data_IF_436036382981
#
_entry.id   IF_436036382981
#
_cell.length_a   1.000
_cell.length_b   1.000
_cell.length_c   1.000
_cell.angle_alpha   90.00
_cell.angle_beta   90.00
_cell.angle_gamma   90.00
#
_symmetry.space_group_name_H-M   'P 1'
#
loop_
_entity.id
_entity.type
_entity.pdbx_description
1 polymer ?
#
# COMPACT_ATOMS: atom_id res chain seq x y z
N UNK A 1 4.88 -20.32 -34.20
CA UNK A 1 4.85 -20.07 -32.49
C UNK A 1 5.91 -19.08 -31.78
N UNK A 2 6.29 -18.21 -32.45
CA UNK A 2 7.12 -17.38 -31.81
C UNK A 2 6.30 -15.57 -31.21
N UNK A 3 5.06 -15.57 -31.03
CA UNK A 3 4.72 -14.10 -30.91
C UNK A 3 4.58 -14.36 -29.19
N UNK A 4 5.08 -15.72 -28.66
CA UNK A 4 5.11 -15.05 -27.00
C UNK A 4 6.02 -15.02 -26.12
N UNK A 5 7.42 -14.66 -26.99
CA UNK A 5 8.00 -14.25 -26.62
C UNK A 5 8.56 -13.00 -25.90
N UNK A 6 8.01 -12.11 -26.54
CA UNK A 6 8.26 -10.78 -25.88
C UNK A 6 7.62 -10.89 -24.40
N UNK A 7 6.29 -11.47 -24.56
CA UNK A 7 6.08 -11.69 -22.72
C UNK A 7 6.78 -12.53 -22.18
N UNK A 8 7.85 -13.45 -22.19
CA UNK A 8 8.29 -14.24 -21.60
C UNK A 8 9.72 -13.58 -21.24
N UNK A 9 10.23 -12.33 -21.99
CA UNK A 9 10.97 -11.31 -21.31
C UNK A 9 10.87 -10.28 -20.20
N UNK A 10 9.38 -10.01 -20.41
CA UNK A 10 8.57 -9.34 -19.63
C UNK A 10 8.45 -9.80 -18.43
N UNK A 11 8.09 -10.77 -18.52
CA UNK A 11 8.08 -11.70 -16.87
C UNK A 11 9.12 -11.85 -16.17
N UNK A 12 10.04 -12.67 -17.29
CA UNK A 12 11.63 -12.25 -16.44
C UNK A 12 12.08 -10.97 -16.02
N UNK A 13 12.22 -10.07 -16.51
CA UNK A 13 12.35 -8.72 -15.81
C UNK A 13 10.79 -8.72 -14.75
N UNK A 14 9.85 -9.28 -14.82
CA UNK A 14 9.43 -8.77 -13.57
C UNK A 14 9.51 -9.73 -12.39
N UNK A 15 10.16 -10.80 -13.05
CA UNK A 15 11.02 -11.89 -11.63
C UNK A 15 11.83 -11.47 -10.54
N UNK A 16 12.57 -10.43 -10.67
CA UNK A 16 13.81 -9.90 -10.29
C UNK A 16 12.91 -8.60 -9.20
N UNK A 17 13.25 -9.50 -8.03
CA UNK A 17 12.23 -8.91 -6.78
C UNK A 17 12.87 -7.12 -6.95
N UNK A 18 13.99 -6.97 -6.53
CA UNK A 18 14.30 -5.61 -6.58
C UNK A 18 13.84 -4.32 -7.51
N UNK A 19 13.63 -5.08 -8.80
CA UNK A 19 12.69 -4.09 -10.00
C UNK A 19 11.64 -4.00 -9.84
N UNK A 20 10.70 -5.02 -9.28
CA UNK A 20 8.90 -4.89 -8.62
C UNK A 20 9.37 -3.86 -7.94
N UNK A 21 9.77 -3.97 -6.53
CA UNK A 21 9.81 -3.04 -5.73
C UNK A 21 10.49 -1.16 -6.40
N UNK A 22 11.17 -1.84 -7.21
CA UNK A 22 11.58 -0.24 -7.70
C UNK A 22 10.34 0.42 -8.73
N UNK A 23 9.87 -0.42 -9.36
CA UNK A 23 9.15 -0.05 -10.16
C UNK A 23 7.22 0.64 -9.78
N UNK A 24 7.27 -0.28 -8.58
CA UNK A 24 6.25 0.01 -7.56
C UNK A 24 6.31 1.24 -6.94
N UNK A 25 7.51 1.50 -6.57
CA UNK A 25 8.31 3.15 -5.37
C UNK A 25 7.37 4.32 -6.76
N UNK A 26 7.79 3.98 -7.67
CA UNK A 26 7.64 5.15 -9.24
C UNK A 26 6.50 4.80 -9.08
N UNK A 27 5.50 3.95 -9.49
CA UNK A 27 4.33 3.80 -9.73
C UNK A 27 3.49 4.86 -8.67
N UNK A 28 4.09 4.88 -7.19
CA UNK A 28 2.97 5.65 -5.75
C UNK A 28 3.57 6.85 -6.30
N UNK A 29 4.71 7.20 -6.63
CA UNK A 29 5.79 8.60 -6.74
C UNK A 29 4.57 9.29 -7.61
N UNK A 30 4.52 8.33 -9.38
CA UNK A 30 3.84 8.91 -10.09
C UNK A 30 2.31 8.63 -9.87
N UNK A 31 1.56 8.22 -9.03
CA UNK A 31 -0.15 8.65 -8.43
C UNK A 31 -0.23 9.67 -7.46
N UNK A 32 0.99 10.10 -6.49
CA UNK A 32 0.63 11.05 -5.88
C UNK A 32 1.37 12.50 -6.57
N UNK A 33 2.03 12.16 -7.64
CA UNK A 33 2.07 13.39 -8.50
C UNK A 33 0.61 13.85 -9.59
N UNK A 34 -0.04 12.46 -9.52
CA UNK A 34 -1.37 12.88 -10.73
C UNK A 34 -1.98 13.69 -9.79
N UNK A 35 -2.41 13.08 -8.15
CA UNK A 35 -3.76 13.46 -7.31
C UNK A 35 -3.12 15.27 -7.78
N UNK A 36 -2.20 15.52 -7.80
CA UNK A 36 -1.94 17.72 -7.76
C UNK A 36 -2.79 18.00 -8.85
N UNK A 37 -2.46 17.69 -9.95
CA UNK A 37 -3.31 18.60 -10.91
C UNK A 37 -4.94 17.69 -11.21
N UNK A 38 -5.53 16.54 -10.46
CA UNK A 38 -6.61 16.27 -10.35
C UNK A 38 -7.56 17.27 -9.24
N UNK A 39 -6.87 17.50 -7.98
CA UNK A 39 -6.45 18.08 -6.65
C UNK A 39 -7.27 19.68 -7.49
N UNK A 40 -6.42 20.72 -8.04
CA UNK A 40 -5.93 21.78 -8.45
C UNK A 40 -7.31 21.91 -9.67
N UNK A 41 -7.96 21.01 -10.21
CA UNK A 41 -8.88 21.09 -10.45
C UNK A 41 -10.57 21.14 -9.95
N UNK A 42 -10.02 20.52 -9.29
CA UNK A 42 -11.61 20.37 -8.19
C UNK A 42 -11.63 21.78 -7.27
N UNK A 43 -10.22 21.89 -6.63
CA UNK A 43 -9.98 23.04 -6.23
C UNK A 43 -10.38 24.15 -6.67
N UNK A 44 -9.82 24.65 -8.02
CA UNK A 44 -11.17 25.51 -8.98
C UNK A 44 -12.34 25.44 -9.29
N UNK A 45 -12.70 24.52 -9.23
CA UNK A 45 -14.39 24.42 -9.26
C UNK A 45 -15.00 24.51 -8.03
N UNK A 46 -14.41 24.02 -6.79
CA UNK A 46 -14.65 24.63 -5.97
C UNK A 46 -14.85 26.11 -5.58
N UNK A 47 -13.87 26.47 -5.78
CA UNK A 47 -13.48 28.30 -5.58
C UNK A 47 -14.97 29.08 -6.17
N UNK A 48 -15.14 28.52 -7.65
CA UNK A 48 -16.32 29.18 -8.39
C UNK A 48 -17.55 29.15 -7.48
N UNK A 49 -18.01 27.75 -7.53
CA UNK A 49 -18.80 28.12 -6.30
C UNK A 49 -18.91 28.60 -5.16
N UNK A 50 -17.29 28.68 -4.65
CA UNK A 50 -17.80 29.49 -3.20
C UNK A 50 -17.85 31.12 -3.46
N UNK A 51 -17.21 31.81 -4.58
CA UNK A 51 -17.39 32.71 -4.53
C UNK A 51 -18.95 33.52 -5.09
N UNK A 52 -19.27 32.59 -5.73
CA UNK A 52 -21.13 32.76 -6.01
C UNK A 52 -22.14 32.94 -4.72
N UNK A 53 -21.23 32.57 -3.45
CA UNK A 53 -22.36 32.40 -2.13
C UNK A 53 -22.20 34.13 -1.41
N UNK A 54 -23.18 34.19 -0.58
CA UNK A 54 -22.96 35.48 0.18
C UNK A 54 -21.68 35.36 1.28
N UNK A 55 -21.62 36.67 1.41
CA UNK A 55 -19.72 37.16 2.38
C UNK A 55 -19.79 35.84 3.68
N UNK A 56 -20.88 35.70 4.68
CA UNK A 56 -20.60 34.49 5.53
C UNK A 56 -20.41 33.30 4.86
N UNK A 57 -20.71 32.86 3.41
CA UNK A 57 -20.77 31.28 3.17
C UNK A 57 -18.76 31.61 2.28
N UNK A 58 -18.65 32.85 1.65
CA UNK A 58 -17.72 32.91 1.16
C UNK A 58 -16.63 32.07 2.51
N UNK A 59 -16.41 32.71 4.00
CA UNK A 59 -15.47 32.35 4.83
C UNK A 59 -15.73 30.62 4.96
N UNK A 60 -16.76 30.42 5.32
CA UNK A 60 -16.84 28.76 5.39
C UNK A 60 -16.03 27.94 4.04
N UNK A 61 -17.14 28.58 2.92
CA UNK A 61 -15.84 27.96 1.53
C UNK A 61 -14.67 28.23 1.62
N UNK A 62 -13.70 29.43 1.66
CA UNK A 62 -12.11 29.18 2.44
C UNK A 62 -11.85 28.39 3.13
N UNK A 63 -12.35 28.28 4.06
CA UNK A 63 -11.54 27.44 5.85
C UNK A 63 -11.98 25.44 4.63
N UNK A 64 -12.65 25.41 3.92
CA UNK A 64 -12.92 24.35 3.75
C UNK A 64 -11.96 24.08 2.59
N UNK A 65 -11.65 25.33 1.50
CA UNK A 65 -10.41 24.82 0.74
C UNK A 65 -8.85 24.62 1.54
N UNK A 66 -8.86 24.94 2.42
CA UNK A 66 -7.53 25.54 3.12
C UNK A 66 -7.48 23.74 3.47
N UNK A 67 -8.28 23.51 4.58
CA UNK A 67 -8.67 21.34 4.78
C UNK A 67 -8.49 21.02 3.22
N UNK A 68 -9.10 20.99 2.47
CA UNK A 68 -8.73 20.22 1.16
C UNK A 68 -7.53 20.27 0.73
N UNK A 69 -6.78 21.25 0.73
CA UNK A 69 -5.47 21.52 0.47
C UNK A 69 -4.53 20.70 1.29
N UNK A 70 -4.22 20.84 2.89
CA UNK A 70 -4.11 20.44 3.70
C UNK A 70 -4.21 18.68 3.42
N UNK A 71 -5.98 18.02 2.94
CA UNK A 71 -5.93 16.98 2.85
C UNK A 71 -5.19 16.10 1.38
N UNK A 72 -5.21 17.18 0.57
CA UNK A 72 -4.59 16.73 -0.61
C UNK A 72 -3.02 16.74 -0.46
N UNK A 73 -1.82 17.85 0.26
CA UNK A 73 -1.14 17.85 0.75
C UNK A 73 -0.58 16.58 1.83
N UNK A 74 -0.97 16.24 2.78
CA UNK A 74 -0.61 15.10 3.62
C UNK A 74 -0.98 14.24 2.65
N UNK A 75 -1.67 13.66 1.73
CA UNK A 75 -2.05 12.60 1.23
C UNK A 75 -0.90 12.15 0.40
N UNK A 76 -0.46 13.08 -0.50
CA UNK A 76 0.94 13.01 -1.40
C UNK A 76 1.76 13.05 -0.93
N UNK A 77 2.07 13.24 0.51
CA UNK A 77 3.57 13.40 1.41
C UNK A 77 3.39 11.88 2.18
N UNK A 78 2.09 11.78 2.31
CA UNK A 78 2.26 9.69 2.73
C UNK A 78 2.52 8.92 1.69
N UNK A 79 2.11 9.23 0.44
CA UNK A 79 2.48 8.24 -0.59
C UNK A 79 3.90 8.67 -0.49
N UNK A 80 4.34 9.19 -0.91
CA UNK A 80 6.35 9.71 -1.10
C UNK A 80 6.68 8.60 0.00
N UNK A 81 6.59 9.33 0.94
CA UNK A 81 7.26 8.02 2.40
C UNK A 81 6.94 6.95 2.23
N UNK A 82 5.44 6.54 1.65
CA UNK A 82 5.62 4.77 1.39
C UNK A 82 6.21 4.40 0.56
N UNK A 83 6.32 5.26 -0.71
CA UNK A 83 7.25 4.87 -1.85
C UNK A 83 8.39 4.56 -1.33
N UNK A 84 8.94 5.85 -0.30
CA UNK A 84 10.31 5.66 0.00
C UNK A 84 11.07 4.31 0.46
N UNK A 85 9.54 3.87 1.85
CA UNK A 85 9.90 2.61 2.32
C UNK A 85 9.89 1.18 1.14
N UNK A 86 9.10 1.24 0.38
CA UNK A 86 9.03 0.12 -0.57
C UNK A 86 10.65 0.04 -1.10
N UNK A 87 11.05 0.97 -1.51
CA UNK A 87 12.64 1.44 -2.55
C UNK A 87 13.63 0.73 -1.33
N UNK A 88 13.97 0.65 -0.25
CA UNK A 88 13.95 0.42 0.64
C UNK A 88 13.97 -0.80 1.49
N UNK A 89 13.61 -1.40 0.97
CA UNK A 89 13.17 -3.22 1.27
C UNK A 89 14.26 -4.00 0.26
N UNK A 90 14.49 -4.98 1.02
CA UNK A 90 15.70 -5.65 0.88
C UNK A 90 14.92 -6.91 -0.92
N UNK A 91 16.12 -7.02 -1.50
CA UNK A 91 15.44 -7.88 -2.81
C UNK A 91 15.58 -9.15 -2.05
N UNK A 92 14.82 -9.60 -1.08
CA UNK A 92 14.85 -11.36 -1.18
C UNK A 92 12.89 -11.38 -1.97
N UNK A 93 13.51 -12.97 -2.36
CA UNK A 93 12.97 -13.98 -2.87
C UNK A 93 11.37 -13.82 -2.76
N UNK A 94 10.89 -13.32 -1.69
CA UNK A 94 9.08 -13.43 -1.36
C UNK A 94 9.14 -12.29 -0.68
N UNK A 95 9.35 -11.20 -1.56
CA UNK A 95 8.91 -9.73 -0.88
C UNK A 95 7.12 -9.21 -1.33
N UNK A 96 6.78 -10.16 -2.31
CA UNK A 96 5.44 -10.31 -2.62
C UNK A 96 4.33 -9.95 -1.42
N UNK A 97 4.15 -10.45 -0.46
CA UNK A 97 3.54 -10.15 1.10
C UNK A 97 3.74 -8.93 2.02
N UNK A 98 4.94 -8.66 1.90
CA UNK A 98 5.41 -7.24 2.87
C UNK A 98 5.12 -6.19 1.72
N UNK A 99 4.98 -6.45 1.04
CA UNK A 99 4.96 -5.46 -0.37
C UNK A 99 3.15 -5.09 -0.07
N UNK A 100 2.67 -5.88 -0.60
CA UNK A 100 1.11 -5.98 -0.52
C UNK A 100 0.22 -5.40 0.71
N UNK A 101 1.43 -5.71 1.84
CA UNK A 101 0.61 -5.30 3.14
C UNK A 101 1.27 -3.83 3.18
N UNK A 102 2.63 -3.35 2.56
CA UNK A 102 2.63 -1.83 2.68
C UNK A 102 1.66 -1.07 2.13
N UNK A 103 1.53 -1.23 0.89
CA UNK A 103 0.01 -0.50 -0.03
C UNK A 103 -1.22 -0.70 0.35
N UNK A 104 -1.55 -1.47 1.06
CA UNK A 104 -2.85 -1.32 1.85
C UNK A 104 -2.99 -0.57 2.78
N UNK A 105 -1.63 -0.21 4.14
CA UNK A 105 -1.58 0.70 4.77
C UNK A 105 -1.56 2.09 3.90
N UNK A 106 -1.04 1.83 2.97
CA UNK A 106 -0.88 3.48 2.51
C UNK A 106 -1.90 3.55 2.08
N UNK A 107 -2.69 3.05 1.65
CA UNK A 107 -4.13 3.59 0.32
C UNK A 107 -5.28 3.80 2.08
N UNK A 108 -5.05 2.71 3.02
CA UNK A 108 -5.92 3.35 4.25
C UNK A 108 -5.43 4.74 4.92
N UNK A 109 -4.19 4.74 4.69
CA UNK A 109 -3.91 5.97 5.25
C UNK A 109 -3.91 7.10 4.65
N UNK A 110 -4.07 7.10 3.12
CA UNK A 110 -4.56 8.08 2.57
C UNK A 110 -5.69 8.35 2.32
N UNK A 111 -6.58 7.24 2.15
CA UNK A 111 -7.92 7.63 2.10
C UNK A 111 -8.60 8.28 3.47
N UNK A 112 -8.02 7.60 4.89
CA UNK A 112 -8.38 8.09 6.10
C UNK A 112 -8.37 9.62 6.23
N UNK A 113 -6.85 9.88 5.96
CA UNK A 113 -6.87 11.30 6.13
C UNK A 113 -7.26 12.49 5.00
N UNK A 114 -8.07 11.78 4.06
CA UNK A 114 -8.64 12.23 3.64
C UNK A 114 -9.26 12.73 3.52
N UNK A 115 -10.61 11.53 4.34
CA UNK A 115 -12.22 11.65 4.60
C UNK A 115 -11.58 12.84 5.60
N UNK A 116 -11.34 12.76 6.61
CA UNK A 116 -11.02 12.99 8.04
C UNK A 116 -10.84 14.47 7.60
N UNK A 117 -10.38 15.13 7.13
CA UNK A 117 -9.86 16.59 6.84
C UNK A 117 -11.17 17.14 5.99
N UNK A 118 -11.42 16.33 4.97
CA UNK A 118 -12.55 17.08 3.97
C UNK A 118 -13.93 17.12 4.83
N UNK A 119 -13.76 15.79 5.93
CA UNK A 119 -15.44 16.11 6.84
C UNK A 119 -15.27 16.85 7.60
N UNK A 120 -14.09 17.47 7.80
CA UNK A 120 -13.70 18.64 8.85
C UNK A 120 -14.15 19.74 8.08
N UNK A 121 -13.51 19.83 6.91
CA UNK A 121 -13.72 20.89 6.19
C UNK A 121 -15.42 20.84 5.81
N UNK A 122 -15.88 20.59 5.21
CA UNK A 122 -17.07 20.27 4.70
C UNK A 122 -18.11 20.73 6.15
N UNK A 123 -18.10 20.03 7.30
CA UNK A 123 -18.80 20.40 8.18
C UNK A 123 -19.39 22.01 8.57
N UNK A 124 -17.76 22.42 8.76
CA UNK A 124 -17.50 23.70 8.99
C UNK A 124 -18.32 24.70 7.47
N UNK A 125 -17.66 24.35 6.33
CA UNK A 125 -18.69 24.93 5.19
C UNK A 125 -20.00 24.41 5.49
N UNK A 126 -21.02 23.50 5.72
CA UNK A 126 -22.33 23.62 6.17
C UNK A 126 -23.05 24.56 6.81
N UNK A 127 -22.05 24.75 7.84
CA UNK A 127 -22.34 25.61 9.32
C UNK A 127 -22.26 26.94 8.87
N UNK A 128 -21.11 27.46 7.95
CA UNK A 128 -21.18 28.75 7.38
C UNK A 128 -22.41 29.30 6.25
N UNK A 129 -22.56 28.43 5.37
CA UNK A 129 -23.20 28.39 4.04
C UNK A 129 -24.83 27.93 4.06
N UNK A 130 -25.02 26.74 5.27
CA UNK A 130 -26.68 26.41 5.43
C UNK A 130 -26.29 25.37 4.25
N UNK A 131 -25.64 24.81 3.33
CA UNK A 131 -25.64 24.37 1.94
C UNK A 131 -25.03 22.80 2.19
N UNK A 132 -25.52 21.86 1.96
CA UNK A 132 -24.53 20.54 1.75
C UNK A 132 -23.35 20.46 1.10
N UNK A 133 -22.40 19.26 1.67
CA UNK A 133 -21.26 19.21 0.84
C UNK A 133 -20.90 19.11 -0.68
N UNK A 134 -22.34 18.43 -1.00
CA UNK A 134 -22.55 18.03 -2.45
C UNK A 134 -22.86 19.28 -3.26
N UNK A 135 -22.99 20.61 -3.08
CA UNK A 135 -22.93 21.83 -3.34
C UNK A 135 -21.71 21.85 -4.16
N UNK A 136 -20.44 21.43 -3.92
CA UNK A 136 -18.66 21.87 -3.62
C UNK A 136 -18.60 20.73 -4.83
N UNK A 137 -18.92 19.38 -3.85
CA UNK A 137 -17.99 18.19 -4.69
C UNK A 137 -19.44 17.40 -5.32
N UNK A 138 -19.06 18.08 -6.69
CA UNK A 138 -20.40 17.14 -7.95
C UNK A 138 -19.40 16.22 -9.03
N UNK A 139 -19.70 15.07 -8.61
CA UNK A 139 -20.34 13.96 -7.74
C UNK A 139 -19.56 14.19 -6.60
N UNK A 140 -20.14 14.08 -5.31
CA UNK A 140 -19.16 13.95 -3.95
C UNK A 140 -18.98 12.47 -4.14
N UNK A 141 -17.52 12.54 -4.31
CA UNK A 141 -17.06 10.75 -3.35
C UNK A 141 -17.82 9.93 -2.56
N UNK A 142 -17.76 8.68 -3.28
CA UNK A 142 -18.60 7.60 -2.91
C UNK A 142 -18.79 7.26 -1.70
N UNK A 143 -17.13 7.16 -1.09
CA UNK A 143 -16.43 7.07 -0.15
C UNK A 143 -16.84 8.36 1.50
N UNK A 144 -17.33 9.13 1.35
CA UNK A 144 -17.41 9.96 2.14
C UNK A 144 -18.78 9.84 2.33
N UNK A 145 -18.88 9.33 3.65
CA UNK A 145 -20.30 9.72 4.55
C UNK A 145 -21.23 10.70 3.86
N UNK A 146 -22.13 10.95 3.68
CA UNK A 146 -23.10 11.64 2.63
C UNK A 146 -24.19 12.22 3.60
N UNK A 147 -23.84 11.84 5.11
CA UNK A 147 -24.77 11.86 6.22
C UNK A 147 -24.46 13.73 6.22
N UNK A 148 -25.73 14.65 6.58
CA UNK A 148 -26.05 15.70 7.09
C UNK A 148 -27.15 16.05 6.01
N UNK A 149 -28.23 16.93 6.69
CA UNK A 149 -29.06 17.59 6.36
C UNK A 149 -27.94 19.32 6.15
N UNK A 150 -28.42 20.06 5.52
CA UNK A 150 -28.30 21.15 5.41
C UNK A 150 -28.28 22.27 6.39
N UNK A 151 -28.03 21.86 7.51
CA UNK A 151 -28.47 22.25 9.15
C UNK A 151 -27.10 22.32 10.35
N UNK A 152 -27.11 23.02 11.11
CA UNK A 152 -26.00 22.88 12.13
C UNK A 152 -25.81 21.45 12.60
N UNK A 153 -26.67 21.09 12.92
CA UNK A 153 -26.41 19.58 13.02
C UNK A 153 -26.00 18.18 12.12
N UNK A 154 -26.00 18.88 11.36
CA UNK A 154 -25.72 18.24 9.60
C UNK A 154 -24.70 18.34 9.11
N UNK A 155 -23.66 19.49 9.61
CA UNK A 155 -22.12 19.61 9.99
C UNK A 155 -21.64 18.63 10.99
N UNK A 156 -22.18 18.58 11.74
CA UNK A 156 -21.78 17.55 13.23
C UNK A 156 -21.58 16.58 12.89
N UNK A 157 -22.64 15.98 12.43
CA UNK A 157 -22.72 14.88 11.92
C UNK A 157 -21.95 14.00 10.70
N UNK A 158 -21.19 15.54 9.70
CA UNK A 158 -20.74 15.00 8.27
C UNK A 158 -19.08 15.18 9.48
N UNK A 159 -19.27 15.90 10.28
CA UNK A 159 -17.29 15.63 10.95
C UNK A 159 -17.31 14.79 11.59
N UNK A 160 -18.43 14.19 12.51
CA UNK A 160 -18.31 13.01 13.32
C UNK A 160 -18.23 11.68 12.37
N UNK A 161 -18.76 11.51 11.71
CA UNK A 161 -19.29 10.57 11.16
C UNK A 161 -17.95 9.82 9.74
N UNK A 162 -17.57 11.35 9.67
CA UNK A 162 -16.10 11.56 8.74
C UNK A 162 -14.78 10.99 9.48
N UNK A 163 -14.45 11.81 10.81
CA UNK A 163 -13.33 10.88 11.50
C UNK A 163 -13.70 9.44 12.14
N UNK A 164 -15.09 8.89 12.51
CA UNK A 164 -15.02 7.94 12.55
C UNK A 164 -14.81 6.91 11.48
N UNK A 165 -15.20 7.43 10.21
CA UNK A 165 -15.09 6.49 8.97
C UNK A 165 -13.85 6.45 8.50
N UNK A 166 -12.79 7.59 9.09
CA UNK A 166 -11.35 7.74 8.72
C UNK A 166 -10.94 6.53 9.83
N UNK A 167 -11.09 6.08 10.49
CA UNK A 167 -10.62 5.53 11.65
C UNK A 167 -10.76 4.18 11.66
N UNK A 168 -11.95 4.34 11.22
CA UNK A 168 -12.89 2.65 10.62
C UNK A 168 -11.44 2.17 9.58
N UNK A 169 -11.43 2.92 8.30
CA UNK A 169 -10.92 2.63 7.44
C UNK A 169 -9.25 2.98 7.76
N UNK A 170 -8.21 3.07 8.43
CA UNK A 170 -7.53 2.99 9.13
C UNK A 170 -7.56 1.25 9.67
N UNK A 171 -8.41 1.03 10.94
CA UNK A 171 -8.47 -0.20 11.28
C UNK A 171 -8.33 -1.48 10.51
N UNK A 172 -9.04 -1.39 9.76
CA UNK A 172 -9.64 -2.32 8.19
C UNK A 172 -8.40 -2.36 7.32
N UNK A 173 -7.88 -1.16 7.17
CA UNK A 173 -6.53 -1.20 6.59
C UNK A 173 -5.37 -2.06 7.45
N UNK A 174 -5.19 -1.73 8.57
CA UNK A 174 -4.00 -3.02 9.17
C UNK A 174 -4.43 -4.26 9.78
N UNK A 175 -5.68 -4.25 9.78
CA UNK A 175 -6.50 -5.86 9.98
C UNK A 175 -6.14 -5.97 8.86
N UNK A 176 -6.41 -5.97 7.69
CA UNK A 176 -6.12 -6.30 6.01
C UNK A 176 -4.46 -6.46 5.92
N UNK A 177 -3.94 -5.73 6.15
CA UNK A 177 -2.47 -5.97 6.19
C UNK A 177 -1.62 -6.96 6.98
N UNK A 178 -2.29 -7.18 8.40
CA UNK A 178 -1.80 -7.97 9.46
C UNK A 178 -2.58 -9.91 8.82
N UNK A 179 -3.54 -9.80 9.14
CA UNK A 179 -4.00 -10.69 7.81
C UNK A 179 -3.05 -11.29 6.82
N UNK A 180 -2.70 -10.40 6.12
CA UNK A 180 -2.04 -11.07 4.68
C UNK A 180 -0.40 -11.27 5.51
N UNK A 181 0.16 -11.25 6.81
CA UNK A 181 1.33 -11.23 7.03
C UNK A 181 1.10 -12.77 8.08
N UNK A 182 0.02 -13.27 8.52
CA UNK A 182 -0.30 -14.48 8.70
C UNK A 182 -0.44 -15.49 7.96
N UNK A 183 -1.04 -14.99 6.40
CA UNK A 183 -1.37 -15.98 5.63
C UNK A 183 0.51 -16.35 5.20
N UNK A 184 1.44 -15.01 4.50
CA UNK A 184 2.66 -15.46 4.49
C UNK A 184 3.41 -16.21 5.06
N UNK A 185 3.48 -16.18 6.66
CA UNK A 185 4.04 -16.84 7.50
C UNK A 185 3.53 -18.24 7.69
N UNK A 186 2.10 -18.76 7.36
CA UNK A 186 1.33 -19.87 7.30
C UNK A 186 2.17 -20.62 6.11
N UNK A 187 1.81 -20.25 5.30
CA UNK A 187 2.58 -20.90 3.22
C UNK A 187 3.94 -20.84 3.88
N UNK A 188 4.91 -20.20 4.67
CA UNK A 188 6.20 -20.42 4.39
C UNK A 188 6.47 -21.83 5.42
N UNK A 189 5.61 -21.78 6.66
CA UNK A 189 5.75 -23.06 7.22
C UNK A 189 5.01 -24.48 6.29
N UNK A 190 4.11 -24.09 6.09
CA UNK A 190 3.39 -25.20 5.36
C UNK A 190 4.60 -25.59 3.94
N UNK A 191 5.31 -25.07 3.46
CA UNK A 191 6.29 -25.19 2.10
C UNK A 191 7.65 -25.49 3.35
N UNK A 192 7.97 -25.61 4.29
CA UNK A 192 9.41 -25.76 5.19
C UNK A 192 8.68 -27.37 5.92
N UNK A 193 7.80 -27.49 6.43
CA UNK A 193 7.09 -29.06 6.33
C UNK A 193 7.03 -29.84 5.13
N UNK A 194 6.93 -29.24 4.36
CA UNK A 194 6.86 -30.91 3.12
C UNK A 194 8.61 -30.42 2.42
N UNK A 195 9.61 -29.96 2.94
CA UNK A 195 11.02 -29.94 2.60
C UNK A 195 11.67 -31.10 3.76
N UNK A 196 11.12 -31.23 4.51
CA UNK A 196 11.56 -32.08 5.76
C UNK A 196 10.98 -33.68 5.35
N UNK A 197 10.08 -33.64 4.73
CA UNK A 197 9.14 -34.91 4.26
C UNK A 197 9.79 -35.62 3.35
N UNK A 198 10.36 -34.31 2.52
CA UNK A 198 10.92 -34.98 1.16
C UNK A 198 12.26 -35.19 1.38
N UNK A 199 13.03 -35.29 2.46
CA UNK A 199 14.33 -35.20 2.50
C UNK A 199 14.37 -36.19 3.35
N UNK A 200 13.06 -36.49 4.52
CA UNK A 200 13.34 -37.70 5.47
C UNK A 200 12.99 -39.02 4.43
N UNK A 201 12.57 -38.75 3.53
CA UNK A 201 11.61 -40.01 2.46
C UNK A 201 12.62 -40.68 1.21
N UNK A 202 13.84 -39.67 1.02
CA UNK A 202 15.19 -40.95 0.52
C UNK A 202 15.60 -41.69 1.68
N UNK A 203 15.55 -42.91 0.76
CA UNK A 203 16.14 -44.09 1.88
C UNK A 203 17.37 -43.64 1.61
N UNK A 204 18.63 -43.47 2.54
CA UNK A 204 19.82 -43.49 2.11
C UNK A 204 20.56 -44.82 1.90
N UNK A 205 19.97 -45.48 0.45
CA UNK A 205 20.81 -46.13 0.13
C UNK A 205 22.23 -45.99 0.19
N UNK A 206 22.82 -46.32 1.47
CA UNK A 206 23.72 -46.24 1.74
C UNK A 206 24.46 -47.34 0.89
N UNK A 207 25.46 -47.39 0.03
CA UNK A 207 26.26 -47.45 -0.58
C UNK A 207 27.79 -48.00 0.41
N UNK A 208 27.15 -48.70 1.10
CA UNK A 208 28.58 -49.38 2.06
C UNK A 208 28.51 -50.63 0.90
N UNK A 209 29.54 -50.39 0.18
CA UNK A 209 29.96 -50.73 -1.32
C UNK A 209 31.63 -51.70 0.49
N UNK A 210 31.66 -52.56 1.21
CA UNK A 210 33.06 -53.24 2.21
C UNK A 210 33.79 -52.68 0.82
N UNK A 211 34.68 -51.42 1.35
CA UNK A 211 36.11 -51.34 0.75
C UNK A 211 36.96 -52.81 1.03
N UNK A 212 37.16 -53.68 0.50
CA UNK A 212 37.64 -55.04 0.60
C UNK A 212 39.56 -54.52 0.63
N UNK A 213 39.87 -54.14 2.12
CA UNK A 213 41.17 -54.50 2.33
C UNK A 213 42.51 -54.82 1.59
N UNK A 214 42.65 -54.30 0.53
CA UNK A 214 43.89 -54.60 0.18
C UNK A 214 44.73 -55.00 1.00
N UNK A 215 46.03 -55.85 1.26
CA UNK A 215 47.45 -55.69 2.36
C UNK A 215 48.45 -55.06 1.09
N UNK A 216 48.75 -53.71 2.01
CA UNK A 216 49.74 -53.08 1.36
C UNK A 216 51.09 -54.27 1.45
N UNK A 217 51.98 -54.71 0.70
CA UNK A 217 52.93 -54.95 1.11
C UNK A 217 54.09 -54.12 1.03
N UNK A 218 54.41 -54.05 1.73
CA UNK A 218 56.00 -53.20 2.60
C UNK A 218 57.16 -54.03 1.63
N UNK A 219 57.56 -53.42 0.27
CA UNK A 219 58.61 -53.18 -0.27
C UNK A 219 59.63 -52.37 0.78
N UNK A 220 60.55 -53.52 1.63
CA UNK A 220 61.98 -52.25 1.96
C UNK A 220 62.53 -52.63 1.14
N UNK A 221 63.59 -51.40 0.93
CA UNK A 221 64.92 -51.37 0.22
C UNK A 221 65.87 -50.15 0.77
N UNK A 222 66.33 -50.13 1.35
CA UNK A 222 67.89 -50.55 1.93
C UNK A 222 68.67 -50.11 0.85
N UNK A 223 69.29 -49.50 1.64
CA UNK A 223 71.08 -49.13 1.57
C UNK A 223 71.38 -47.30 1.14
N UNK A 224 71.77 -47.18 2.35
CA UNK A 224 72.63 -46.08 1.89
C UNK A 224 74.00 -46.45 1.16
N UNK A 225 75.28 -45.36 1.56
CA UNK A 225 75.97 -44.82 2.35
C UNK A 225 75.54 -43.22 2.41
#
# INVERSE_FOLDING_TARGET
MEKYFFMRSVLNWLAVPRQLNHMLAIALRALATLIVPFSLVTFFKAGKVIFDLPASGVLGGVLFQIFFILAIYAVVHGLFFRARQIDALPGSEFNMFPLSAIIIRAAGEAIAVFISLVSVGGGIYVWFTGKGIGTILNPPPNFLPLFGDATFMGGIEFMVGGVLSAILVIVAAYLAAECLHLLSRSAERMLASRRTVSESGEPKLSSELPVSSEPSVRLRSGTGP
#
